data_IF_752931894122
#
_entry.id   IF_752931894122
#
_cell.length_a   1.000
_cell.length_b   1.000
_cell.length_c   1.000
_cell.angle_alpha   90.00
_cell.angle_beta   90.00
_cell.angle_gamma   90.00
#
_symmetry.space_group_name_H-M   'P 1'
#
loop_
_entity.id
_entity.type
_entity.pdbx_description
1 polymer ?
#
# COMPACT_ATOMS: atom_id res chain seq x y z
N UNK A 1 -9.21 0.33 12.59
CA UNK A 1 -8.88 0.01 10.75
C UNK A 1 -7.82 -1.06 10.61
N UNK A 2 -7.06 -0.28 11.60
CA UNK A 2 -5.03 -0.97 11.71
C UNK A 2 -5.19 -2.35 12.23
N UNK A 3 -6.00 -2.43 13.28
CA UNK A 3 -5.89 -3.84 14.35
C UNK A 3 -5.84 -4.95 13.41
N UNK A 4 -6.69 -5.43 12.54
CA UNK A 4 -6.72 -6.24 11.56
C UNK A 4 -4.84 -6.68 10.84
N UNK A 5 -4.66 -5.99 10.27
CA UNK A 5 -3.52 -6.12 9.89
C UNK A 5 -2.05 -5.96 10.76
N UNK A 6 -2.52 -5.77 11.61
CA UNK A 6 -1.17 -5.56 12.62
C UNK A 6 -1.12 -6.59 13.44
N UNK A 7 -2.29 -7.68 13.78
CA UNK A 7 -2.88 -8.73 14.14
C UNK A 7 -1.90 -9.93 13.18
N UNK A 8 -2.46 -9.99 11.78
CA UNK A 8 -2.30 -10.69 10.81
C UNK A 8 -0.30 -10.71 10.38
N UNK A 9 -0.23 -9.47 10.29
CA UNK A 9 1.06 -9.23 10.23
C UNK A 9 2.08 -9.68 11.18
N UNK A 10 1.48 -9.41 12.35
CA UNK A 10 2.17 -9.91 14.17
C UNK A 10 2.63 -11.77 13.84
N UNK A 11 1.70 -12.20 13.66
CA UNK A 11 1.30 -13.96 13.38
C UNK A 11 1.94 -14.49 12.27
N UNK A 12 2.28 -13.82 11.06
CA UNK A 12 2.63 -14.17 9.89
C UNK A 12 4.05 -13.65 9.47
N UNK A 13 4.75 -12.71 10.39
CA UNK A 13 5.99 -12.13 10.28
C UNK A 13 6.87 -13.45 9.19
N UNK A 14 7.06 -14.50 9.66
CA UNK A 14 8.14 -15.42 8.79
C UNK A 14 7.42 -15.89 8.15
N UNK A 15 6.27 -16.10 7.81
CA UNK A 15 5.91 -17.27 6.97
C UNK A 15 6.03 -15.59 5.31
N UNK A 16 5.51 -14.26 5.65
CA UNK A 16 5.99 -13.07 4.40
C UNK A 16 7.29 -12.88 4.55
N UNK A 17 7.89 -13.26 5.32
CA UNK A 17 9.60 -13.13 5.32
C UNK A 17 10.60 -13.79 4.24
N UNK A 18 9.68 -15.33 4.12
CA UNK A 18 10.17 -16.24 3.72
C UNK A 18 9.66 -16.61 2.35
N UNK A 19 8.67 -16.72 2.57
CA UNK A 19 7.63 -17.78 1.22
C UNK A 19 6.65 -16.77 0.46
N UNK A 20 6.92 -16.03 0.03
CA UNK A 20 5.97 -14.39 0.05
C UNK A 20 6.90 -13.74 -0.83
N UNK A 21 8.27 -13.64 -0.56
CA UNK A 21 8.92 -12.69 -1.38
C UNK A 21 9.54 -13.08 -2.69
N UNK A 22 9.17 -13.85 -3.40
CA UNK A 22 9.41 -14.28 -4.86
C UNK A 22 8.75 -13.19 -5.47
N UNK A 23 9.62 -12.90 -7.14
CA UNK A 23 9.51 -12.38 -7.79
C UNK A 23 8.42 -12.25 -8.66
N UNK A 24 7.64 -13.50 -8.74
CA UNK A 24 6.55 -14.03 -9.23
C UNK A 24 5.89 -13.52 -8.35
N UNK A 25 5.61 -13.93 -7.48
CA UNK A 25 4.29 -13.49 -6.63
C UNK A 25 4.10 -12.02 -6.53
N UNK A 26 5.16 -11.42 -6.53
CA UNK A 26 5.07 -10.04 -6.67
C UNK A 26 5.05 -9.01 -8.10
N UNK A 27 5.31 -10.11 -8.80
CA UNK A 27 4.44 -9.99 -10.54
C UNK A 27 3.02 -10.11 -10.68
N UNK A 28 3.06 -11.35 -10.27
CA UNK A 28 1.28 -11.58 -10.28
C UNK A 28 0.39 -10.99 -8.82
N UNK A 29 0.43 -10.58 -8.29
CA UNK A 29 -0.03 -9.81 -7.12
C UNK A 29 -0.01 -8.68 -7.36
N UNK A 30 0.84 -7.85 -8.63
CA UNK A 30 1.10 -6.24 -8.94
C UNK A 30 -0.87 -6.18 -9.91
N UNK A 31 -0.36 -7.41 -10.88
CA UNK A 31 -1.13 -7.25 -12.20
C UNK A 31 -2.83 -7.55 -11.23
N UNK A 32 -2.61 -8.49 -10.58
CA UNK A 32 -4.10 -9.14 -9.91
C UNK A 32 -5.05 -7.88 -9.36
N UNK A 33 -4.12 -7.42 -8.55
CA UNK A 33 -4.39 -6.42 -7.72
C UNK A 33 -4.67 -4.84 -8.60
N UNK A 34 -4.23 -4.67 -9.59
CA UNK A 34 -4.51 -3.82 -10.24
C UNK A 34 -5.50 -3.92 -11.37
N UNK A 35 -5.58 -5.16 -11.47
CA UNK A 35 -7.21 -5.65 -12.25
C UNK A 35 -8.22 -5.13 -10.99
N UNK A 36 -8.08 -5.61 -9.77
CA UNK A 36 -9.09 -5.30 -8.96
C UNK A 36 -9.48 -3.65 -8.53
N UNK A 37 -8.19 -3.03 -8.69
CA UNK A 37 -8.12 -1.50 -8.57
C UNK A 37 -9.21 -0.87 -9.95
N UNK A 38 -8.78 -1.57 -11.03
CA UNK A 38 -9.36 -1.26 -12.05
C UNK A 38 -11.03 -1.15 -11.84
N UNK A 39 -11.95 -2.59 -11.66
CA UNK A 39 -13.01 -2.83 -11.24
C UNK A 39 -13.40 -2.55 -10.27
N UNK A 40 -12.95 -1.28 -9.04
CA UNK A 40 -13.54 -0.77 -8.40
C UNK A 40 -13.67 0.44 -8.58
N UNK A 41 -12.80 1.12 -9.06
CA UNK A 41 -12.40 2.41 -10.03
C UNK A 41 -13.73 2.94 -11.20
N UNK A 42 -13.85 1.72 -12.07
CA UNK A 42 -14.68 1.43 -13.29
C UNK A 42 -15.97 1.43 -12.35
N UNK A 43 -16.73 1.74 -11.36
CA UNK A 43 -18.06 2.04 -10.71
C UNK A 43 -18.41 2.92 -10.99
N UNK A 44 -19.66 3.59 -11.38
CA UNK A 44 -20.26 4.64 -11.04
C UNK A 44 -20.30 5.08 -9.78
N UNK A 45 -19.32 5.83 -8.87
CA UNK A 45 -19.72 6.51 -8.03
C UNK A 45 -20.65 7.51 -7.56
N UNK A 46 -21.27 6.99 -6.34
CA UNK A 46 -22.44 8.69 -6.22
C UNK A 46 -21.29 9.63 -5.49
N UNK A 47 -22.27 10.92 -5.94
CA UNK A 47 -21.71 12.29 -5.48
C UNK A 47 -22.15 12.03 -4.10
N UNK A 48 -23.49 11.70 -3.62
CA UNK A 48 -23.88 11.46 -2.17
C UNK A 48 -23.30 10.22 -1.81
N UNK A 49 -21.50 10.30 -1.68
CA UNK A 49 -20.87 9.10 -0.99
C UNK A 49 -21.07 9.04 0.38
N UNK A 50 -21.67 7.84 1.02
CA UNK A 50 -21.98 7.77 2.20
C UNK A 50 -20.89 8.57 3.56
N UNK A 51 -21.44 8.66 4.96
CA UNK A 51 -20.61 8.69 5.52
C UNK A 51 -19.56 7.59 6.26
N UNK A 52 -18.15 7.81 6.71
CA UNK A 52 -17.52 6.96 6.78
C UNK A 52 -17.76 6.47 8.22
N UNK A 53 -18.49 4.81 8.11
CA UNK A 53 -18.73 4.48 9.61
C UNK A 53 -17.77 3.21 9.77
N UNK A 54 -17.64 2.56 11.22
CA UNK A 54 -17.04 1.48 11.94
C UNK A 54 -16.98 0.48 10.86
N UNK A 55 -18.31 0.17 10.50
CA UNK A 55 -18.25 -0.88 9.37
C UNK A 55 -17.18 -0.79 8.27
N UNK A 56 -17.15 0.54 7.71
CA UNK A 56 -16.14 0.48 6.41
C UNK A 56 -14.94 0.77 7.17
N UNK A 57 -14.70 1.06 7.80
CA UNK A 57 -13.07 0.98 8.59
C UNK A 57 -12.86 -0.70 8.97
N UNK A 58 -13.91 -1.46 9.76
CA UNK A 58 -13.14 -2.77 10.22
C UNK A 58 -13.28 -3.28 8.60
N UNK A 59 -13.88 -3.46 7.53
CA UNK A 59 -13.68 -3.79 6.23
C UNK A 59 -12.40 -3.52 5.43
N UNK A 60 -12.16 -2.19 5.47
CA UNK A 60 -11.17 -1.78 4.70
C UNK A 60 -10.01 -1.88 5.92
N UNK A 61 -10.10 -2.32 7.12
CA UNK A 61 -8.81 -3.03 7.98
C UNK A 61 -8.43 -4.50 7.41
N UNK A 62 -9.60 -5.28 7.15
CA UNK A 62 -9.79 -6.59 7.28
C UNK A 62 -8.83 -6.85 5.41
N UNK A 63 -9.77 -6.15 4.58
CA UNK A 63 -8.84 -6.03 3.21
C UNK A 63 -7.34 -5.46 2.76
N UNK A 64 -6.72 -4.46 3.91
CA UNK A 64 -5.82 -4.31 3.68
C UNK A 64 -4.86 -5.61 4.32
N UNK A 65 -4.99 -6.69 4.82
CA UNK A 65 -4.48 -8.04 5.42
C UNK A 65 -3.98 -8.28 4.11
N UNK A 66 -4.37 -8.42 2.85
CA UNK A 66 -3.84 -8.55 1.77
C UNK A 66 -2.78 -8.19 1.37
N UNK A 67 -2.67 -6.72 1.91
CA UNK A 67 -1.43 -6.01 1.56
C UNK A 67 0.08 -6.73 2.49
N UNK A 68 -0.22 -7.57 3.14
CA UNK A 68 0.85 -8.41 3.64
C UNK A 68 1.66 -9.57 2.49
N UNK A 69 0.63 -9.77 1.70
CA UNK A 69 1.38 -9.96 0.12
C UNK A 69 1.75 -9.22 -0.56
N UNK A 70 3.77 -9.55 -0.74
CA UNK A 70 4.35 -8.39 -1.53
C UNK A 70 3.63 -8.31 -2.78
N UNK A 71 3.78 -7.45 -3.82
CA UNK A 71 3.29 -6.73 -4.58
C UNK A 71 1.77 -6.42 -4.46
N UNK A 72 0.47 -6.57 -3.57
CA UNK A 72 -0.28 -6.58 -3.34
C UNK A 72 -0.04 -4.35 -2.69
N UNK A 73 -0.32 -3.86 -3.61
CA UNK A 73 -0.41 -2.09 -3.12
C UNK A 73 -1.06 -2.21 -1.33
N UNK A 74 -0.38 -1.56 -0.49
CA UNK A 74 -1.19 -1.02 0.31
C UNK A 74 -2.38 0.19 0.31
N UNK A 75 -1.68 0.90 -0.59
CA UNK A 75 -2.79 2.02 -0.94
C UNK A 75 -3.08 1.51 -1.83
N UNK A 76 -3.42 0.57 -2.50
CA UNK A 76 -3.90 0.23 -3.62
C UNK A 76 -5.45 -0.53 -3.22
N UNK A 77 -5.12 -1.78 -2.23
CA UNK A 77 -6.08 -2.37 -1.60
C UNK A 77 -7.40 -1.70 -0.90
N UNK A 78 -6.79 -0.92 -0.22
CA UNK A 78 -7.36 -0.36 1.05
C UNK A 78 -8.50 0.72 -0.17
N UNK A 79 -7.40 1.24 -0.93
CA UNK A 79 -8.46 2.50 -1.78
C UNK A 79 -9.78 1.09 -2.85
N UNK A 80 -9.19 0.39 -3.02
CA UNK A 80 -10.10 -0.97 -3.69
C UNK A 80 -11.47 -0.93 -3.11
N UNK A 81 -11.13 -1.67 -1.59
CA UNK A 81 -12.23 -1.51 -0.47
C UNK A 81 -13.04 -0.88 0.00
N UNK A 82 -12.14 0.19 -0.34
CA UNK A 82 -13.26 1.96 0.12
C UNK A 82 -14.26 1.76 -0.87
N UNK A 83 -13.56 2.12 -2.25
CA UNK A 83 -14.30 2.01 -3.19
C UNK A 83 -15.42 1.12 -3.55
N UNK A 84 -14.98 -0.08 -3.21
CA UNK A 84 -16.22 -1.11 -3.10
C UNK A 84 -16.96 -0.66 -1.95
N UNK A 85 -16.97 -0.29 -1.65
CA UNK A 85 -17.77 0.17 -0.25
C UNK A 85 -18.82 0.94 -0.82
N UNK A 86 -18.76 1.54 -1.78
CA UNK A 86 -19.05 3.18 -1.89
C UNK A 86 -18.57 4.47 -2.09
N UNK A 87 -17.86 4.20 -1.36
CA UNK A 87 -16.89 5.46 -0.95
C UNK A 87 -16.65 6.19 -1.88
N UNK A 88 -16.49 7.65 -2.03
CA UNK A 88 -15.89 8.26 -3.23
C UNK A 88 -14.63 8.45 -2.76
N UNK A 89 -13.67 8.29 -4.23
CA UNK A 89 -12.61 8.14 -4.56
C UNK A 89 -11.67 9.30 -3.39
N UNK A 90 -12.09 10.95 -3.11
CA UNK A 90 -11.37 11.44 -1.86
C UNK A 90 -11.54 10.71 -0.91
N UNK A 91 -12.87 10.30 -0.56
CA UNK A 91 -12.62 9.67 0.63
C UNK A 91 -11.85 8.27 1.32
N UNK A 92 -11.92 7.62 0.08
CA UNK A 92 -11.18 6.51 0.06
C UNK A 92 -9.58 6.63 -0.17
N UNK A 93 -8.94 7.65 -0.79
CA UNK A 93 -7.49 8.01 -0.58
C UNK A 93 -7.55 8.73 0.44
N UNK A 94 -8.25 9.75 1.44
CA UNK A 94 -7.61 10.50 2.61
C UNK A 94 -7.91 8.92 3.65
N UNK A 95 -8.47 7.57 3.43
CA UNK A 95 -8.96 6.93 4.41
C UNK A 95 -7.69 6.05 4.67
N UNK A 96 -7.05 5.38 3.37
CA UNK A 96 -5.73 4.90 2.98
C UNK A 96 -4.96 5.51 3.37
N UNK A 97 -4.44 6.99 3.16
CA UNK A 97 -3.51 7.70 3.76
C UNK A 97 -3.24 7.85 5.09
N UNK A 98 -4.36 8.15 5.94
CA UNK A 98 -4.65 7.80 7.33
C UNK A 98 -4.07 6.65 8.09
N UNK A 99 -4.55 5.51 7.18
CA UNK A 99 -4.80 4.33 7.94
C UNK A 99 -3.11 4.03 7.87
N UNK A 100 -2.37 4.74 6.51
CA UNK A 100 -1.10 4.51 6.62
C UNK A 100 -0.28 5.06 7.71
N UNK A 101 -0.44 5.53 8.31
CA UNK A 101 0.48 6.73 9.68
C UNK A 101 0.53 5.23 10.29
N UNK A 102 -0.45 5.11 11.66
CA UNK A 102 -0.12 4.18 12.26
C UNK A 102 0.75 2.39 11.53
N UNK A 103 0.21 2.02 10.60
CA UNK A 103 0.61 0.40 10.37
C UNK A 103 2.36 0.74 9.37
N UNK A 104 2.35 1.85 8.50
CA UNK A 104 3.89 1.80 8.07
C UNK A 104 4.78 2.60 9.36
N UNK A 105 4.11 3.27 10.14
CA UNK A 105 4.92 3.89 11.34
C UNK A 105 5.29 2.80 12.40
N UNK A 106 4.29 1.93 13.08
CA UNK A 106 5.09 1.13 13.40
C UNK A 106 5.83 -0.13 12.72
N UNK A 107 5.44 -0.19 11.16
CA UNK A 107 6.46 -1.27 10.93
C UNK A 107 8.13 -0.24 10.67
N UNK A 108 7.96 0.95 10.51
CA UNK A 108 9.35 1.89 10.40
C UNK A 108 9.91 1.50 11.86
N UNK A 109 9.07 1.65 13.02
CA UNK A 109 9.57 1.46 14.19
C UNK A 109 10.08 0.23 14.63
N UNK A 110 9.80 -0.92 14.43
CA UNK A 110 9.74 -2.11 14.31
C UNK A 110 11.47 -2.50 13.14
N UNK A 111 11.28 -2.00 12.60
CA UNK A 111 12.55 -1.99 11.34
C UNK A 111 14.13 -1.38 11.87
N UNK A 112 13.74 -0.08 12.69
CA UNK A 112 14.67 0.71 13.17
C UNK A 112 15.19 0.10 14.57
N UNK A 113 14.24 -0.85 15.02
CA UNK A 113 14.36 -1.44 16.75
C UNK A 113 15.05 -2.10 16.01
N UNK A 114 15.23 -3.67 15.02
CA UNK A 114 15.92 -4.74 14.82
C UNK A 114 16.99 -4.35 14.54
N UNK A 115 17.56 -3.21 13.28
CA UNK A 115 18.42 -2.62 13.35
C UNK A 115 19.09 -2.26 13.93
N UNK A 116 19.08 -1.31 15.19
CA UNK A 116 19.47 -1.06 16.76
C UNK A 116 20.24 -2.69 17.10
N UNK A 117 19.80 -3.51 17.22
CA UNK A 117 20.23 -4.81 17.62
C UNK A 117 20.69 -5.30 16.75
N UNK A 118 21.35 -5.09 15.26
CA UNK A 118 22.39 -5.91 15.06
C UNK A 118 23.66 -5.62 15.28
N UNK A 119 24.68 -6.19 15.79
CA UNK A 119 26.02 -5.72 16.21
C UNK A 119 26.82 -5.01 15.35
N UNK A 120 26.50 -5.60 14.22
CA UNK A 120 27.63 -5.12 13.12
C UNK A 120 27.21 -3.63 12.36
N UNK A 121 26.05 -3.74 12.89
CA UNK A 121 25.48 -2.37 12.39
C UNK A 121 27.02 -1.40 11.92
N UNK A 122 27.36 -0.76 10.55
CA UNK A 122 28.17 0.01 10.34
C UNK A 122 27.77 1.26 10.92
N UNK A 123 28.43 2.10 11.04
CA UNK A 123 28.48 3.86 11.55
C UNK A 123 28.24 4.65 10.19
N UNK A 124 28.66 4.02 9.21
CA UNK A 124 28.74 4.89 8.33
C UNK A 124 27.07 4.60 7.24
N UNK A 125 26.26 3.66 7.93
CA UNK A 125 25.27 3.39 7.50
C UNK A 125 24.22 4.77 7.34
N UNK A 126 24.21 5.36 8.65
CA UNK A 126 23.31 6.63 9.49
C UNK A 126 23.04 7.83 8.55
N UNK A 127 24.30 8.07 7.67
CA UNK A 127 24.38 8.85 6.43
C UNK A 127 23.34 8.77 5.62
N UNK A 128 23.46 7.77 4.91
CA UNK A 128 22.68 7.37 3.77
C UNK A 128 21.21 7.28 4.39
N UNK A 129 20.72 6.85 5.24
CA UNK A 129 19.59 6.15 5.90
C UNK A 129 18.49 8.15 6.49
N UNK A 130 19.34 8.76 6.60
CA UNK A 130 18.76 10.13 7.41
C UNK A 130 18.58 10.77 6.24
N UNK A 131 19.73 11.02 4.82
CA UNK A 131 19.25 11.57 3.69
C UNK A 131 17.63 10.89 3.27
N UNK A 132 17.97 9.52 2.81
CA UNK A 132 16.80 8.73 1.96
C UNK A 132 15.44 9.46 2.84
N UNK A 133 15.50 8.88 4.40
CA UNK A 133 14.07 10.00 5.00
C UNK A 133 13.62 10.94 4.94
N UNK A 134 14.87 12.03 4.95
CA UNK A 134 14.65 13.28 4.65
C UNK A 134 13.88 13.71 3.51
N UNK A 135 14.91 13.14 1.97
CA UNK A 135 14.31 13.54 0.73
C UNK A 135 12.95 12.32 0.69
N UNK A 136 12.61 11.51 0.94
CA UNK A 136 11.67 10.05 1.09
C UNK A 136 9.93 11.11 1.68
N UNK A 137 10.32 11.73 3.02
CA UNK A 137 9.49 12.48 3.82
C UNK A 137 8.51 13.76 3.05
N UNK A 138 9.45 14.91 1.90
CA UNK A 138 9.29 15.78 1.14
C UNK A 138 8.42 15.74 0.16
N UNK A 139 9.50 14.46 -0.30
CA UNK A 139 8.58 14.28 -2.03
C UNK A 139 7.43 13.01 -1.63
N UNK A 140 6.90 12.95 -0.18
CA UNK A 140 5.63 11.73 0.42
C UNK A 140 4.39 12.93 0.43
N UNK A 141 4.91 14.39 1.25
CA UNK A 141 4.05 15.50 1.16
C UNK A 141 3.85 16.06 0.39
N UNK A 142 4.63 16.17 -1.01
CA UNK A 142 4.43 16.76 -2.17
C UNK A 142 3.36 15.67 -3.18
N UNK A 143 3.94 14.77 -3.05
CA UNK A 143 2.61 13.54 -3.87
C UNK A 143 1.94 13.42 -3.59
N UNK A 144 1.06 13.34 -1.85
CA UNK A 144 -0.15 13.01 -0.96
C UNK A 144 -1.06 14.23 -1.81
N UNK A 145 -0.48 15.48 -1.82
CA UNK A 145 -1.16 16.69 -2.34
C UNK A 145 -1.64 16.40 -4.01
N UNK A 146 -0.85 16.21 -5.29
CA UNK A 146 -0.65 16.02 -6.63
C UNK A 146 -1.16 15.51 -6.62
N UNK A 147 -1.08 13.76 -6.17
CA UNK A 147 -2.11 12.57 -6.27
C UNK A 147 -3.41 12.43 -6.34
N UNK A 148 -3.85 13.16 -4.89
CA UNK A 148 -5.46 13.60 -4.59
C UNK A 148 -5.54 14.34 -5.56
N UNK A 149 -5.64 15.29 -6.32
CA UNK A 149 -6.23 16.19 -7.10
C UNK A 149 -5.74 15.29 -8.70
N UNK A 150 -4.77 14.51 -8.89
CA UNK A 150 -4.47 14.04 -10.05
C UNK A 150 -5.60 12.76 -10.17
N UNK A 151 -5.84 11.72 -9.06
CA UNK A 151 -6.81 11.36 -9.02
C UNK A 151 -8.42 11.66 -9.26
N UNK A 152 -8.72 12.93 -8.85
CA UNK A 152 -9.85 13.63 -8.65
C UNK A 152 -10.22 13.78 -10.37
N UNK A 153 -9.32 14.63 -10.84
CA UNK A 153 -9.31 14.69 -12.35
C UNK A 153 -9.64 13.36 -13.29
N UNK A 154 -8.45 12.31 -13.33
CA UNK A 154 -8.40 11.31 -14.40
C UNK A 154 -8.60 9.71 -13.48
N UNK A 155 -9.25 9.71 -12.60
CA UNK A 155 -9.35 8.03 -11.91
C UNK A 155 -7.87 7.57 -11.24
N UNK A 156 -8.07 6.37 -11.30
CA UNK A 156 -6.70 5.11 -10.41
C UNK A 156 -6.75 4.79 -12.10
N UNK A 157 -6.98 4.66 -13.41
CA UNK A 157 -6.47 3.81 -14.37
C UNK A 157 -4.99 4.34 -14.68
N UNK A 158 -4.38 5.70 -14.88
CA UNK A 158 -3.16 5.49 -15.12
C UNK A 158 -1.99 4.44 -14.02
N UNK A 159 -2.52 4.28 -12.61
CA UNK A 159 -1.90 3.17 -11.95
C UNK A 159 -2.09 2.24 -12.00
N UNK A 160 -3.15 1.55 -12.65
CA UNK A 160 -3.82 0.72 -12.88
C UNK A 160 -3.03 -0.17 -13.70
N UNK A 161 -2.36 0.85 -15.43
CA UNK A 161 -1.66 0.80 -16.65
C UNK A 161 -0.05 0.43 -15.51
N UNK A 162 0.73 1.01 -15.08
CA UNK A 162 1.04 1.35 -14.28
C UNK A 162 2.00 0.42 -13.89
N UNK A 163 0.70 -0.63 -13.11
CA UNK A 163 0.65 -1.61 -11.99
C UNK A 163 1.29 -2.97 -13.21
N UNK A 164 0.01 -3.14 -14.27
CA UNK A 164 0.59 -4.26 -15.02
C UNK A 164 1.16 -4.12 -15.85
N UNK A 165 2.06 -2.93 -16.42
CA UNK A 165 2.98 -2.86 -17.06
C UNK A 165 4.06 -3.07 -16.40
N UNK A 166 4.41 -3.02 -14.94
CA UNK A 166 4.94 -3.12 -14.25
C UNK A 166 5.30 -4.57 -14.19
N UNK A 167 4.31 -5.53 -14.17
CA UNK A 167 4.20 -6.87 -13.50
C UNK A 167 4.61 -7.78 -14.86
N UNK A 168 4.15 -7.59 -15.87
CA UNK A 168 4.73 -7.71 -17.15
C UNK A 168 6.17 -7.84 -17.33
N UNK A 169 6.64 -6.68 -16.81
CA UNK A 169 8.21 -6.65 -16.94
C UNK A 169 8.67 -7.23 -15.83
N UNK A 170 8.36 -7.24 -14.29
CA UNK A 170 8.71 -8.62 -13.97
C UNK A 170 8.99 -9.67 -13.97
N UNK A 171 7.83 -10.16 -14.77
CA UNK A 171 7.55 -11.49 -15.05
C UNK A 171 8.56 -11.92 -16.30
N UNK A 172 8.90 -10.81 -17.35
CA UNK A 172 10.17 -10.86 -18.07
C UNK A 172 11.28 -11.01 -17.82
N UNK A 173 11.56 -10.14 -17.02
CA UNK A 173 12.92 -10.28 -16.65
C UNK A 173 13.23 -11.86 -15.33
N UNK A 174 12.07 -12.53 -14.59
CA UNK A 174 12.42 -13.89 -14.17
C UNK A 174 12.57 -14.93 -15.21
N UNK A 175 11.95 -14.62 -16.38
CA UNK A 175 11.83 -15.75 -17.41
C UNK A 175 13.27 -15.60 -17.88
N UNK A 176 14.47 -14.67 -18.21
CA UNK A 176 15.73 -14.72 -18.49
C UNK A 176 16.45 -14.59 -17.60
#
# INVERSE_FOLDING_TARGET
ASLPVIIVGGLLKDVIATELRGTEIIAATTIIFAFALWFADSRRHSVAAPAISLKHAFIIGLAQTLALIPGTSRAGITITAALLLGLSRRQSLNFSFLLAIPVIGGAAVLNVWDMLQEPEMKADLWYPLIVGFIISAVFALLTIKLFIRFVERIGLLPFVIYRILLGIVLLLLITN
#
